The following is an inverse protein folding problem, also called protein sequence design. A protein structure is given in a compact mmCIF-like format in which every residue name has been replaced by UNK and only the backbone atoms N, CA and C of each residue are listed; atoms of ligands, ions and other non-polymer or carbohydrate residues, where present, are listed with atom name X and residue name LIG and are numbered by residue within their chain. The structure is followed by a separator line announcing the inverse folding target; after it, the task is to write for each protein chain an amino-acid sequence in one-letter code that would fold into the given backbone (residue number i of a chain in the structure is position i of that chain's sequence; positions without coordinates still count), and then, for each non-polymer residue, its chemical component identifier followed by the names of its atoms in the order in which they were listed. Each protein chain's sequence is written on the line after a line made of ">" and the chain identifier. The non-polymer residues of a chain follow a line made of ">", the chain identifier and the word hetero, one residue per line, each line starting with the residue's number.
data_IF_246071756227
#
_entry.id   IF_246071756227
#
_cell.length_a   1.000
_cell.length_b   1.000
_cell.length_c   1.000
_cell.angle_alpha   90.00
_cell.angle_beta   90.00
_cell.angle_gamma   90.00
#
_symmetry.space_group_name_H-M   'P 1'
#
loop_
_entity.id
_entity.type
_entity.pdbx_description
1 polymer ?
#
# COMPACT_ATOMS: atom_id res chain seq x y z
N UNK A 1 -3.82 4.43 24.98
CA UNK A 1 -3.10 5.23 26.38
C UNK A 1 -2.18 6.16 25.70
N UNK A 2 -1.68 7.02 26.46
CA UNK A 2 -0.70 7.93 26.23
C UNK A 2 -0.08 8.28 27.47
N UNK A 3 1.47 8.17 27.53
CA UNK A 3 2.03 8.38 28.94
C UNK A 3 3.24 9.48 28.54
N UNK A 4 3.35 10.54 29.63
CA UNK A 4 4.27 11.42 29.46
C UNK A 4 5.56 10.76 30.61
N UNK A 5 6.79 10.51 29.81
CA UNK A 5 8.13 10.50 29.94
C UNK A 5 8.46 11.16 30.81
N UNK A 6 8.82 12.70 30.33
CA UNK A 6 9.50 13.10 30.80
C UNK A 6 8.94 14.41 30.41
N UNK A 7 8.88 15.96 30.89
CA UNK A 7 8.48 17.18 30.44
C UNK A 7 8.63 17.33 29.02
N UNK A 8 7.94 17.60 27.86
CA UNK A 8 8.11 17.35 27.03
C UNK A 8 7.90 15.97 25.73
N UNK A 9 7.83 15.21 26.38
CA UNK A 9 7.90 13.55 25.73
C UNK A 9 7.09 12.78 25.96
N UNK A 10 6.04 12.35 25.06
CA UNK A 10 5.25 11.28 25.90
C UNK A 10 5.13 10.17 24.49
N UNK A 11 4.86 9.14 25.16
CA UNK A 11 4.77 7.73 23.92
C UNK A 11 3.24 6.89 24.11
N UNK A 12 2.70 7.49 23.10
CA UNK A 12 1.42 6.35 22.98
C UNK A 12 1.33 5.17 22.12
N UNK A 13 0.43 4.40 23.00
CA UNK A 13 0.35 2.63 22.44
C UNK A 13 -1.36 2.71 22.22
N UNK A 14 -1.86 2.15 21.03
CA UNK A 14 -2.81 1.92 20.86
C UNK A 14 -3.21 0.69 19.90
N UNK A 15 -4.46 0.24 20.15
CA UNK A 15 -4.89 -1.07 18.85
C UNK A 15 -6.49 -0.62 18.38
N UNK A 16 -6.36 -0.78 17.43
CA UNK A 16 -7.81 -0.93 16.42
C UNK A 16 -8.45 -1.85 15.67
N UNK A 17 -9.42 -2.42 16.06
CA UNK A 17 -10.10 -3.22 15.51
C UNK A 17 -11.42 -2.99 14.93
N UNK A 18 -11.28 -2.94 13.35
CA UNK A 18 -12.47 -2.64 12.81
C UNK A 18 -13.01 -3.66 11.85
N UNK A 19 -14.69 -4.22 11.92
CA UNK A 19 -15.26 -5.23 11.02
C UNK A 19 -15.96 -4.50 10.10
N UNK A 20 -16.28 -4.76 8.81
CA UNK A 20 -17.13 -4.34 8.11
C UNK A 20 -17.76 -5.11 7.73
N UNK A 21 -18.80 -5.00 7.59
CA UNK A 21 -20.42 -6.13 7.70
C UNK A 21 -20.92 -5.61 6.58
N UNK A 22 -21.66 -6.96 5.76
CA UNK A 22 -22.46 -6.33 4.81
C UNK A 22 -22.22 -5.25 3.73
N UNK A 23 -20.81 -5.54 3.34
CA UNK A 23 -20.15 -4.53 2.45
C UNK A 23 -20.81 -4.82 0.68
N UNK A 24 -21.04 -4.15 -0.18
CA UNK A 24 -21.51 -4.39 -1.53
C UNK A 24 -20.53 -4.64 -2.51
N UNK A 25 -21.16 -6.10 -2.71
CA UNK A 25 -20.11 -6.41 -3.42
C UNK A 25 -20.78 -7.05 -5.23
N UNK A 26 -20.93 -7.07 -6.29
CA UNK A 26 -21.38 -7.26 -7.43
C UNK A 26 -20.61 -8.35 -8.19
N UNK A 27 -20.32 -9.64 -7.55
CA UNK A 27 -19.33 -10.69 -7.42
C UNK A 27 -19.85 -11.99 -7.72
N UNK A 28 -20.90 -12.57 -7.78
CA UNK A 28 -21.21 -13.97 -8.11
C UNK A 28 -21.83 -14.17 -9.61
N UNK A 29 -21.23 -14.61 -10.10
CA UNK A 29 -21.99 -15.16 -11.76
C UNK A 29 -22.62 -16.10 -11.81
N UNK A 30 -24.05 -15.18 -12.16
CA UNK A 30 -25.35 -16.47 -12.06
C UNK A 30 -25.13 -17.03 -13.31
N UNK A 31 -24.37 -16.88 -14.33
CA UNK A 31 -24.25 -17.30 -15.69
C UNK A 31 -23.30 -18.81 -15.70
N UNK A 32 -22.71 -19.14 -14.45
CA UNK A 32 -21.87 -19.75 -14.18
C UNK A 32 -22.07 -21.23 -14.14
N UNK A 33 -22.79 -22.22 -14.66
CA UNK A 33 -23.32 -23.47 -14.57
C UNK A 33 -22.20 -24.49 -14.16
N UNK A 34 -22.06 -25.58 -12.91
CA UNK A 34 -20.71 -26.35 -13.27
C UNK A 34 -20.70 -26.99 -13.90
N UNK A 35 -19.87 -27.30 -14.48
CA UNK A 35 -19.63 -28.52 -15.68
C UNK A 35 -18.36 -29.52 -15.49
N UNK A 36 -17.73 -29.47 -14.40
CA UNK A 36 -16.99 -30.55 -13.72
C UNK A 36 -15.42 -29.99 -12.54
N UNK A 37 -14.18 -30.42 -13.14
CA UNK A 37 -13.56 -29.98 -12.25
C UNK A 37 -12.38 -30.02 -13.58
N UNK A 38 -11.32 -29.10 -13.50
CA UNK A 38 -9.89 -29.20 -13.89
C UNK A 38 -9.22 -29.61 -13.38
N UNK A 39 -7.69 -30.37 -14.13
CA UNK A 39 -6.82 -31.53 -13.58
C UNK A 39 -6.36 -31.20 -12.47
N UNK A 40 -6.29 -29.18 -12.00
CA UNK A 40 -5.88 -28.88 -10.98
C UNK A 40 -6.67 -28.79 -9.46
N UNK A 41 -8.07 -29.16 -9.70
CA UNK A 41 -9.16 -29.26 -8.61
C UNK A 41 -9.46 -27.60 -8.57
N UNK A 42 -9.55 -27.25 -9.83
CA UNK A 42 -9.97 -25.55 -9.64
C UNK A 42 -11.52 -25.77 -10.77
N UNK A 43 -12.80 -25.61 -10.29
CA UNK A 43 -14.03 -26.09 -10.68
C UNK A 43 -14.02 -25.61 -12.40
N UNK A 44 -14.90 -26.11 -12.78
CA UNK A 44 -14.84 -25.58 -14.07
C UNK A 44 -16.43 -25.81 -14.48
N UNK A 45 -16.69 -24.35 -15.43
CA UNK A 45 -18.09 -24.01 -15.85
C UNK A 45 -18.43 -23.99 -16.93
N UNK A 46 -19.96 -23.84 -17.57
CA UNK A 46 -20.47 -23.71 -18.71
C UNK A 46 -21.03 -22.36 -18.21
N UNK A 47 -21.63 -21.80 -19.66
CA UNK A 47 -22.37 -21.00 -19.48
C UNK A 47 -23.90 -21.27 -20.36
N UNK A 48 -24.85 -20.12 -20.30
CA UNK A 48 -25.83 -20.36 -21.58
C UNK A 48 -25.73 -19.43 -22.18
N UNK A 49 -25.69 -20.24 -23.80
CA UNK A 49 -25.82 -19.08 -24.31
C UNK A 49 -26.16 -17.32 -24.57
N UNK A 50 -27.45 -17.64 -24.76
CA UNK A 50 -28.33 -16.78 -24.52
C UNK A 50 -27.96 -15.49 -23.38
N UNK A 51 -26.58 -15.57 -22.88
CA UNK A 51 -26.90 -14.61 -20.92
C UNK A 51 -25.39 -14.33 -21.67
N UNK A 52 -24.83 -13.24 -21.29
CA UNK A 52 -23.20 -13.13 -21.19
C UNK A 52 -22.85 -13.23 -19.56
N UNK A 53 -21.79 -12.42 -18.87
CA UNK A 53 -21.78 -12.12 -17.68
C UNK A 53 -23.30 -11.81 -16.88
N UNK A 54 -23.93 -12.69 -15.89
CA UNK A 54 -24.75 -11.91 -14.93
C UNK A 54 -24.03 -11.83 -13.81
N UNK A 55 -23.96 -10.20 -13.48
CA UNK A 55 -23.02 -10.45 -12.08
C UNK A 55 -24.40 -10.39 -10.79
N UNK A 56 -24.91 -11.38 -9.89
CA UNK A 56 -25.95 -10.94 -8.75
C UNK A 56 -24.98 -9.65 -7.84
N UNK A 57 -25.54 -8.53 -7.74
CA UNK A 57 -24.85 -7.59 -6.27
C UNK A 57 -25.60 -7.54 -5.23
N UNK A 58 -24.93 -8.03 -4.13
CA UNK A 58 -25.49 -8.18 -2.78
C UNK A 58 -24.59 -7.28 -1.69
N UNK A 59 -24.99 -7.08 -0.70
CA UNK A 59 -24.88 -6.76 0.78
C UNK A 59 -24.34 -8.00 1.52
N UNK A 60 -23.20 -9.10 1.14
CA UNK A 60 -22.51 -9.98 1.97
C UNK A 60 -21.09 -10.59 1.72
N UNK A 61 -20.54 -9.38 1.73
CA UNK A 61 -18.96 -8.92 1.99
C UNK A 61 -18.54 -8.80 3.34
N UNK A 62 -17.31 -8.94 4.04
CA UNK A 62 -16.98 -8.46 5.06
C UNK A 62 -15.51 -8.30 4.93
N UNK A 63 -14.72 -7.79 5.86
CA UNK A 63 -13.55 -7.23 6.03
C UNK A 63 -13.30 -7.08 7.19
N UNK A 64 -11.78 -7.17 7.95
CA UNK A 64 -11.56 -7.14 9.33
C UNK A 64 -9.69 -6.99 9.00
N UNK A 65 -10.21 -5.51 10.11
CA UNK A 65 -8.77 -4.89 10.19
C UNK A 65 -8.53 -4.57 11.82
N UNK A 66 -6.88 -5.69 11.81
CA UNK A 66 -6.24 -4.96 13.25
C UNK A 66 -5.40 -4.47 13.33
N UNK A 67 -4.84 -3.33 13.83
CA UNK A 67 -4.15 -2.91 13.72
C UNK A 67 -3.52 -2.21 14.97
N UNK A 68 -2.15 -2.38 15.67
CA UNK A 68 -1.27 -1.89 16.94
C UNK A 68 -0.87 -0.56 16.36
N UNK A 69 -0.58 0.64 17.08
CA UNK A 69 0.11 1.42 16.87
C UNK A 69 1.06 1.74 17.98
N UNK A 70 2.44 2.46 17.78
CA UNK A 70 3.05 3.22 18.89
C UNK A 70 3.65 4.57 18.49
N UNK A 71 3.44 5.52 18.99
CA UNK A 71 4.00 6.76 18.89
C UNK A 71 4.77 7.52 19.90
N UNK A 72 5.39 7.84 18.96
CA UNK A 72 6.65 9.06 20.32
C UNK A 72 6.71 10.11 19.91
N UNK A 73 6.52 11.42 20.48
CA UNK A 73 6.24 12.28 20.85
C UNK A 73 6.94 13.32 21.22
N UNK A 74 8.07 13.86 21.01
CA UNK A 74 9.13 15.03 21.78
C UNK A 74 8.16 16.40 20.86
N UNK A 75 7.23 17.49 21.64
CA UNK A 75 7.63 18.88 21.74
C UNK A 75 8.66 19.30 21.31
N UNK A 76 8.24 20.82 20.45
CA UNK A 76 8.93 21.05 20.03
C UNK A 76 9.71 21.96 21.73
N UNK A 77 11.00 21.51 21.63
CA UNK A 77 11.65 22.21 22.84
C UNK A 77 13.36 22.21 22.32
N UNK A 78 14.11 22.85 23.11
CA UNK A 78 15.21 23.43 22.88
C UNK A 78 15.92 23.06 21.08
N UNK A 79 14.90 23.84 20.23
CA UNK A 79 15.26 23.98 19.25
C UNK A 79 14.93 22.33 18.25
N UNK A 80 14.04 21.74 18.94
CA UNK A 80 14.00 20.37 18.31
C UNK A 80 12.53 19.69 18.98
N UNK A 81 11.85 19.22 18.04
CA UNK A 81 10.52 18.53 17.90
C UNK A 81 10.70 17.21 17.15
N UNK A 82 9.97 16.41 17.27
CA UNK A 82 10.27 14.52 16.94
C UNK A 82 8.95 14.40 16.80
N UNK A 83 8.25 13.72 15.95
CA UNK A 83 7.27 12.73 16.25
C UNK A 83 7.53 10.88 15.11
N UNK A 84 7.00 10.07 16.28
CA UNK A 84 7.61 9.21 15.08
C UNK A 84 6.40 8.13 15.49
N UNK A 85 5.37 7.53 14.43
CA UNK A 85 4.54 7.08 14.44
C UNK A 85 4.86 5.61 14.01
N UNK A 86 4.35 4.34 14.38
CA UNK A 86 4.51 3.23 14.26
C UNK A 86 3.55 2.42 14.25
N UNK A 87 2.98 1.60 12.81
CA UNK A 87 1.60 1.23 12.72
C UNK A 87 2.36 -0.53 12.14
N UNK A 88 2.13 -1.83 13.25
CA UNK A 88 1.90 -3.40 12.63
C UNK A 88 0.07 -3.33 12.43
N UNK A 89 -0.41 -3.83 11.25
CA UNK A 89 -1.65 -4.16 11.12
C UNK A 89 -1.56 -5.47 10.45
N UNK A 90 -3.04 -5.98 10.05
CA UNK A 90 -3.27 -7.33 9.64
C UNK A 90 -4.60 -6.77 9.16
N UNK A 91 -5.08 -7.15 7.61
CA UNK A 91 -6.54 -6.06 6.96
C UNK A 91 -6.64 -8.23 6.48
N UNK A 92 -7.63 -8.32 6.60
CA UNK A 92 -8.57 -9.32 5.56
C UNK A 92 -9.62 -8.84 4.77
N UNK A 93 -10.12 -9.71 3.99
CA UNK A 93 -11.01 -8.95 3.48
C UNK A 93 -11.53 -9.98 2.52
N UNK A 94 -13.03 -10.34 2.21
CA UNK A 94 -13.62 -10.22 0.30
C UNK A 94 -13.10 -9.91 -0.08
N UNK A 95 -13.57 -10.44 -1.80
CA UNK A 95 -13.50 -9.16 -2.43
C UNK A 95 -13.81 -7.43 -2.25
N UNK A 96 -14.01 -6.67 -2.07
CA UNK A 96 -14.85 -5.40 -1.93
C UNK A 96 -15.41 -3.92 -3.28
N UNK A 97 -14.90 -4.59 -4.75
CA UNK A 97 -15.32 -3.94 -5.46
C UNK A 97 -16.26 -4.38 -6.30
N UNK A 98 -16.38 -3.39 -7.40
CA UNK A 98 -17.38 -3.72 -8.75
C UNK A 98 -16.44 -3.62 -9.69
N UNK A 99 -15.65 -4.00 -9.68
CA UNK A 99 -14.21 -4.42 -10.95
C UNK A 99 -14.24 -5.05 -11.59
N UNK A 100 -14.22 -5.83 -12.63
CA UNK A 100 -13.30 -7.28 -13.02
C UNK A 100 -12.49 -7.77 -12.21
N UNK A 101 -11.86 -7.61 -11.68
CA UNK A 101 -10.55 -8.33 -10.44
C UNK A 101 -11.21 -8.18 -9.45
N UNK A 102 -12.23 -7.32 -8.98
CA UNK A 102 -12.35 -7.84 -7.41
C UNK A 102 -13.86 -8.09 -7.26
N UNK A 103 -14.54 -9.20 -8.04
CA UNK A 103 -15.53 -10.17 -7.85
C UNK A 103 -14.72 -11.45 -7.57
N UNK A 104 -15.62 -12.48 -7.34
CA UNK A 104 -15.36 -14.16 -6.72
C UNK A 104 -14.82 -14.64 -8.02
N UNK A 105 -13.92 -15.48 -7.47
CA UNK A 105 -13.08 -16.43 -8.41
C UNK A 105 -13.95 -17.79 -8.54
N UNK A 106 -14.11 -18.16 -7.84
CA UNK A 106 -15.61 -19.62 -7.74
C UNK A 106 -16.95 -19.38 -6.92
N UNK A 107 -17.80 -18.40 -7.90
CA UNK A 107 -19.55 -17.94 -7.57
C UNK A 107 -20.34 -19.06 -6.76
N UNK A 108 -19.54 -20.56 -6.56
CA UNK A 108 -20.38 -21.34 -5.77
C UNK A 108 -19.66 -21.53 -4.54
N UNK A 109 -18.25 -21.15 -4.49
CA UNK A 109 -17.22 -21.86 -3.24
C UNK A 109 -16.67 -19.86 -3.24
N UNK A 110 -17.15 -19.00 -2.45
CA UNK A 110 -17.01 -17.22 -2.55
C UNK A 110 -15.99 -17.56 -1.10
N UNK A 111 -15.67 -18.89 -0.10
CA UNK A 111 -15.29 -18.84 0.77
C UNK A 111 -13.47 -18.55 0.53
N UNK A 112 -12.95 -19.39 -1.04
CA UNK A 112 -11.91 -19.14 -1.46
C UNK A 112 -11.15 -17.93 -1.65
N UNK A 113 -12.18 -16.89 -1.63
CA UNK A 113 -11.56 -15.61 -1.65
C UNK A 113 -11.50 -14.50 -0.85
N UNK A 114 -11.48 -14.86 0.74
CA UNK A 114 -11.29 -14.51 1.85
C UNK A 114 -9.48 -14.63 1.89
N UNK A 115 -9.26 -13.90 2.52
CA UNK A 115 -7.93 -13.45 2.04
C UNK A 115 -7.09 -12.12 2.51
N UNK A 116 -5.79 -12.28 2.53
CA UNK A 116 -5.08 -10.52 2.64
C UNK A 116 -5.87 -9.60 1.83
N UNK A 117 -5.91 -8.00 2.60
CA UNK A 117 -6.73 -7.19 1.53
C UNK A 117 -5.85 -6.81 0.59
N UNK A 118 -6.27 -6.06 -0.83
CA UNK A 118 -5.29 -5.59 -1.51
C UNK A 118 -4.98 -4.31 -0.82
N UNK A 119 -5.19 -3.75 -0.02
CA UNK A 119 -5.18 -2.49 0.49
C UNK A 119 -4.22 -3.06 1.87
N UNK A 120 -3.93 -4.23 2.38
CA UNK A 120 -3.06 -4.04 3.35
C UNK A 120 -1.35 -4.10 3.14
N UNK A 121 -1.10 -3.29 4.42
CA UNK A 121 0.24 -2.85 4.71
C UNK A 121 0.22 -3.01 6.23
N UNK A 122 1.60 -3.91 6.28
CA UNK A 122 1.64 -4.99 7.35
C UNK A 122 2.53 -4.05 8.85
N UNK A 123 2.99 -2.92 8.09
CA UNK A 123 3.85 -2.28 8.60
C UNK A 123 4.20 -0.92 7.94
N UNK A 124 3.92 0.16 8.86
CA UNK A 124 4.11 1.21 8.45
C UNK A 124 4.69 2.21 9.54
N UNK A 125 5.99 2.75 9.09
CA UNK A 125 7.04 3.82 9.62
C UNK A 125 6.66 4.90 9.65
N UNK A 126 6.68 6.22 10.50
CA UNK A 126 6.63 7.95 9.54
C UNK A 126 7.41 8.50 10.84
N UNK A 127 8.63 9.31 10.71
CA UNK A 127 9.18 10.39 11.46
C UNK A 127 9.29 11.38 10.83
N UNK A 128 8.71 12.27 11.65
CA UNK A 128 8.71 13.62 11.57
C UNK A 128 9.93 14.53 12.49
N UNK A 129 10.60 15.25 11.88
CA UNK A 129 11.76 15.74 12.21
C UNK A 129 11.45 17.32 12.38
N UNK A 130 11.69 17.85 13.29
CA UNK A 130 11.35 19.91 13.15
C UNK A 130 12.53 20.27 14.09
N UNK A 131 13.84 21.29 13.34
CA UNK A 131 14.28 21.17 14.08
C UNK A 131 14.99 23.11 14.43
N UNK A 132 15.40 23.84 14.48
CA UNK A 132 15.90 24.97 14.68
C UNK A 132 17.51 25.36 15.17
N UNK A 133 18.33 25.34 14.36
CA UNK A 133 19.43 25.20 14.86
C UNK A 133 19.96 26.02 15.66
N UNK A 134 21.15 25.90 16.57
CA UNK A 134 21.37 26.78 18.04
C UNK A 134 22.06 28.49 17.42
N UNK A 135 21.38 29.58 18.09
CA UNK A 135 22.37 30.62 17.78
C UNK A 135 23.11 31.18 18.00
N UNK A 136 23.97 30.28 18.92
CA UNK A 136 25.66 29.96 19.54
C UNK A 136 26.88 30.12 18.61
N UNK A 137 26.56 29.25 17.17
CA UNK A 137 27.56 29.30 15.94
C UNK A 137 26.64 29.97 14.32
N UNK A 138 27.79 30.74 13.77
CA UNK A 138 27.10 31.61 12.45
C UNK A 138 26.89 30.67 11.13
N UNK A 139 26.81 29.36 11.76
CA UNK A 139 26.52 28.69 10.78
C UNK A 139 25.54 27.71 10.81
N UNK A 140 24.78 27.78 12.20
CA UNK A 140 24.04 27.68 12.51
C UNK A 140 22.15 28.36 12.98
N UNK A 141 23.07 29.16 13.16
CA UNK A 141 22.18 30.51 13.71
C UNK A 141 20.97 30.74 12.49
N UNK A 142 20.04 30.78 12.60
CA UNK A 142 18.51 30.83 11.88
C UNK A 142 18.43 29.98 10.87
N UNK A 143 19.04 28.44 11.33
CA UNK A 143 18.79 27.42 9.98
C UNK A 143 17.30 26.72 10.45
N UNK A 144 16.34 26.45 9.49
CA UNK A 144 15.62 25.50 10.21
C UNK A 144 15.26 24.23 9.69
N UNK A 145 14.98 23.42 9.89
CA UNK A 145 15.51 21.78 9.44
C UNK A 145 14.17 21.25 9.91
N UNK A 146 13.40 20.84 8.51
CA UNK A 146 12.10 19.47 8.50
C UNK A 146 12.98 18.35 7.74
N UNK A 147 12.01 17.13 8.37
CA UNK A 147 12.35 15.89 7.64
C UNK A 147 11.35 15.20 8.05
N UNK A 148 10.80 14.62 6.89
CA UNK A 148 9.59 13.45 6.89
C UNK A 148 10.44 12.10 6.62
N UNK A 149 10.33 11.03 7.14
CA UNK A 149 11.14 9.49 6.62
C UNK A 149 9.80 8.62 6.86
N UNK A 150 9.15 8.07 5.17
CA UNK A 150 8.71 6.96 5.59
C UNK A 150 8.71 5.87 4.92
N UNK A 151 8.41 4.82 5.85
CA UNK A 151 9.21 3.38 5.33
C UNK A 151 7.45 2.95 5.59
N UNK A 152 7.48 1.81 4.89
CA UNK A 152 6.10 0.92 4.64
C UNK A 152 6.71 -0.38 4.20
N UNK A 153 6.01 -1.53 4.60
CA UNK A 153 6.43 -2.88 4.04
C UNK A 153 5.66 -2.98 2.58
N UNK A 154 6.30 -3.70 1.80
CA UNK A 154 5.53 -4.05 0.53
C UNK A 154 3.91 -4.64 0.46
N UNK A 155 2.88 -4.13 -0.31
CA UNK A 155 1.79 -4.41 -0.53
C UNK A 155 1.83 -5.33 -1.20
N UNK A 156 0.40 -6.74 -1.07
CA UNK A 156 0.07 -7.90 -1.51
C UNK A 156 -0.36 -7.54 -2.89
N UNK A 157 -0.09 -8.66 -4.01
CA UNK A 157 -1.19 -8.74 -4.83
C UNK A 157 -1.27 -10.02 -5.30
N UNK A 158 -2.52 -10.29 -6.07
CA UNK A 158 -3.08 -11.78 -6.39
C UNK A 158 -2.33 -11.61 -7.92
N UNK A 159 -1.46 -12.95 -8.05
CA UNK A 159 -1.20 -13.85 -9.10
C UNK A 159 -2.32 -14.03 -10.02
N UNK A 160 -2.44 -13.44 -11.44
CA UNK A 160 -3.43 -13.84 -12.42
C UNK A 160 -3.12 -14.57 -13.50
N UNK A 161 -4.12 -15.30 -13.73
CA UNK A 161 -3.27 -16.38 -14.85
C UNK A 161 -3.65 -15.03 -16.10
N UNK A 162 -4.80 -14.46 -16.64
CA UNK A 162 -4.92 -13.18 -17.43
C UNK A 162 -5.27 -13.96 -18.76
N UNK A 163 -6.66 -14.82 -18.97
CA UNK A 163 -7.80 -15.46 -19.37
C UNK A 163 -8.53 -16.34 -18.35
N UNK A 164 -9.46 -16.35 -18.64
CA UNK A 164 -10.06 -17.32 -18.49
C UNK A 164 -10.17 -19.09 -18.61
N UNK A 165 -9.98 -19.52 -17.60
CA UNK A 165 -9.18 -20.60 -17.01
C UNK A 165 -10.82 -22.09 -16.72
N UNK A 166 -11.48 -21.32 -16.03
CA UNK A 166 -12.51 -21.95 -15.30
C UNK A 166 -13.89 -22.24 -16.03
N UNK A 167 -14.12 -21.15 -17.29
CA UNK A 167 -14.83 -21.02 -18.57
C UNK A 167 -15.90 -20.68 -17.68
N UNK A 168 -16.12 -19.90 -16.66
CA UNK A 168 -17.61 -19.13 -16.16
C UNK A 168 -17.73 -17.48 -17.13
N UNK A 169 -16.81 -16.99 -17.98
CA UNK A 169 -16.58 -15.87 -18.62
C UNK A 169 -15.88 -14.87 -17.88
N UNK A 170 -15.37 -15.26 -16.63
CA UNK A 170 -15.13 -14.03 -15.74
C UNK A 170 -13.08 -14.42 -16.11
N UNK A 171 -12.72 -13.83 -17.05
CA UNK A 171 -11.32 -13.78 -16.78
C UNK A 171 -10.47 -13.10 -16.07
N UNK A 172 -10.91 -11.90 -15.50
CA UNK A 172 -10.48 -10.94 -14.57
C UNK A 172 -10.02 -11.52 -12.89
N UNK A 173 -10.37 -12.36 -12.95
CA UNK A 173 -10.72 -13.46 -11.00
C UNK A 173 -9.57 -14.25 -11.37
N UNK A 174 -9.49 -14.69 -12.64
CA UNK A 174 -8.86 -16.23 -12.39
C UNK A 174 -6.95 -15.99 -12.32
N UNK A 175 -6.98 -16.94 -10.80
CA UNK A 175 -5.66 -17.04 -10.67
C UNK A 175 -5.41 -18.32 -11.28
N UNK A 176 -3.57 -18.14 -10.84
CA UNK A 176 -2.93 -19.46 -11.17
C UNK A 176 -2.82 -20.53 -10.41
N UNK A 177 -3.55 -21.63 -10.72
CA UNK A 177 -3.49 -22.73 -9.83
C UNK A 177 -4.31 -22.98 -8.71
N UNK A 178 -4.57 -23.16 -7.81
CA UNK A 178 -5.22 -22.96 -6.69
C UNK A 178 -4.83 -21.85 -5.21
N UNK A 179 -4.11 -20.76 -5.88
CA UNK A 179 -3.62 -19.79 -4.40
C UNK A 179 -4.67 -18.71 -4.27
N UNK A 180 -4.42 -18.48 -3.00
CA UNK A 180 -5.87 -17.09 -2.43
C UNK A 180 -5.36 -15.77 -3.07
N UNK A 181 -6.25 -15.36 -2.71
CA UNK A 181 -6.06 -13.17 -2.80
C UNK A 181 -4.57 -13.20 -2.77
N UNK A 182 -4.11 -12.16 -2.75
CA UNK A 182 -3.40 -11.56 -2.45
C UNK A 182 -1.63 -11.76 -2.06
N UNK A 183 -1.55 -12.95 -2.68
CA UNK A 183 -0.10 -14.25 -1.83
C UNK A 183 1.00 -13.70 -2.38
N UNK A 184 1.48 -12.73 -3.48
CA UNK A 184 2.48 -12.24 -4.01
C UNK A 184 2.83 -10.43 -3.44
N UNK A 185 3.73 -10.80 -2.97
CA UNK A 185 4.76 -9.25 -1.91
C UNK A 185 5.25 -8.13 -3.17
N UNK A 186 4.46 -7.30 -3.05
CA UNK A 186 5.34 -6.44 -4.02
C UNK A 186 6.73 -5.37 -3.05
N UNK A 187 7.52 -4.29 -4.27
CA UNK A 187 8.46 -3.88 -3.20
C UNK A 187 8.13 -3.14 -1.92
N UNK A 188 8.58 -3.16 -1.26
CA UNK A 188 8.50 -1.62 0.24
C UNK A 188 8.65 -0.29 -0.87
N UNK A 189 7.77 0.44 0.27
CA UNK A 189 8.20 1.77 0.26
C UNK A 189 9.14 2.92 0.99
N UNK A 190 9.71 3.21 0.79
CA UNK A 190 10.73 3.83 1.20
C UNK A 190 10.97 5.49 0.97
N UNK A 191 10.66 6.22 1.52
CA UNK A 191 11.12 7.44 1.29
C UNK A 191 11.59 8.71 2.11
N UNK A 192 12.22 9.54 2.17
CA UNK A 192 13.08 10.66 2.84
C UNK A 192 12.83 12.13 2.46
N UNK A 193 12.27 13.03 2.64
CA UNK A 193 11.75 14.10 2.60
C UNK A 193 12.71 15.07 3.20
N UNK A 194 13.17 16.27 3.11
CA UNK A 194 14.17 17.10 3.81
C UNK A 194 13.50 18.62 2.92
N UNK A 195 13.31 19.37 4.13
CA UNK A 195 13.14 20.83 3.97
C UNK A 195 14.74 21.64 4.89
N UNK A 196 15.16 22.52 4.06
CA UNK A 196 16.23 23.73 5.05
C UNK A 196 15.31 24.63 4.60
N UNK A 197 15.61 25.97 5.51
CA UNK A 197 15.32 27.08 5.48
C UNK A 197 16.39 28.05 6.23
N UNK A 198 16.63 28.92 5.68
CA UNK A 198 17.77 29.99 6.73
C UNK A 198 16.73 31.25 6.82
N UNK A 199 16.72 31.70 7.84
CA UNK A 199 15.80 32.89 8.31
C UNK A 199 17.05 34.36 8.07
N UNK A 200 17.05 35.11 7.72
CA UNK A 200 17.85 36.24 7.52
C UNK A 200 17.15 37.62 7.52
N UNK A 201 17.72 38.42 8.53
CA UNK A 201 17.57 39.64 8.88
C UNK A 201 18.27 40.27 8.21
N UNK A 202 17.55 41.38 7.32
CA UNK A 202 18.02 42.50 6.70
C UNK A 202 18.23 43.41 7.46
N UNK A 203 16.70 44.27 8.17
CA UNK A 203 17.04 44.78 9.13
C UNK A 203 15.79 44.84 10.12
N UNK A 204 15.25 45.77 10.92
CA UNK A 204 14.35 45.23 11.64
C UNK A 204 13.10 45.07 11.32
N UNK A 205 12.81 45.79 10.09
CA UNK A 205 11.44 45.34 9.61
C UNK A 205 11.73 44.39 8.83
N UNK A 206 12.60 44.52 7.83
CA UNK A 206 12.66 43.35 6.59
C UNK A 206 13.45 42.03 7.05
N UNK A 207 12.72 40.64 6.84
CA UNK A 207 13.65 39.18 6.93
C UNK A 207 12.90 38.45 5.70
N UNK A 208 14.15 37.65 5.63
CA UNK A 208 14.30 36.87 4.21
C UNK A 208 14.51 35.37 4.64
N UNK A 209 13.50 34.69 3.97
CA UNK A 209 13.63 33.00 4.52
C UNK A 209 13.92 32.01 3.37
N UNK A 210 14.72 32.33 2.64
CA UNK A 210 14.67 31.03 1.58
C UNK A 210 14.95 29.82 1.92
N UNK A 211 14.08 29.19 0.77
CA UNK A 211 13.78 27.48 1.31
C UNK A 211 14.14 26.58 0.13
N UNK A 212 15.08 25.53 0.74
CA UNK A 212 14.25 24.50 -0.28
C UNK A 212 14.34 22.98 0.43
N UNK A 213 13.50 22.57 -0.81
CA UNK A 213 12.54 21.31 -0.38
C UNK A 213 13.08 19.91 -1.41
N UNK A 214 13.25 18.94 -0.96
CA UNK A 214 13.89 17.95 -1.48
C UNK A 214 12.44 16.70 -1.39
N UNK A 215 12.05 15.84 -2.53
CA UNK A 215 11.50 15.09 -2.31
C UNK A 215 11.54 13.83 -2.76
N UNK A 216 11.92 12.63 -2.18
CA UNK A 216 12.91 11.35 -2.06
C UNK A 216 13.85 11.98 -2.19
N UNK A 217 14.70 12.74 -1.21
CA UNK A 217 16.05 12.85 -1.51
C UNK A 217 16.96 12.00 -1.74
N UNK A 218 16.95 10.64 -1.47
CA UNK A 218 17.85 9.53 -2.22
C UNK A 218 17.66 9.42 -3.33
N UNK A 219 16.63 9.65 -4.24
CA UNK A 219 16.35 9.34 -5.57
C UNK A 219 16.19 7.78 -5.98
N UNK A 220 15.78 6.76 -4.55
CA UNK A 220 15.38 5.69 -4.59
C UNK A 220 13.97 5.43 -5.37
N UNK A 221 13.78 4.53 -6.52
CA UNK A 221 12.83 3.87 -7.08
C UNK A 221 11.41 3.62 -6.59
N UNK A 222 10.76 3.93 -5.85
CA UNK A 222 9.61 3.26 -5.22
C UNK A 222 8.59 2.52 -5.99
N UNK A 223 8.92 1.19 -6.56
CA UNK A 223 7.94 0.04 -7.03
C UNK A 223 6.66 0.27 -6.57
N UNK A 224 5.63 0.96 -6.85
CA UNK A 224 4.34 0.86 -6.25
C UNK A 224 3.40 0.05 -7.08
N UNK A 225 3.63 -0.34 -8.16
CA UNK A 225 2.80 -1.66 -9.03
C UNK A 225 3.38 -2.40 -9.71
N UNK A 226 3.29 -4.09 -9.52
CA UNK A 226 4.09 -4.93 -10.46
C UNK A 226 2.64 -5.81 -11.06
N UNK A 227 3.27 -6.25 -12.50
CA UNK A 227 2.54 -6.82 -13.17
C UNK A 227 2.38 -8.22 -12.38
N UNK A 228 0.90 -8.58 -12.34
CA UNK A 228 1.11 -9.65 -11.77
C UNK A 228 -0.07 -10.90 -12.24
N UNK A 229 0.28 -10.91 -14.17
CA UNK A 229 -0.30 -11.69 -14.68
C UNK A 229 0.77 -12.23 -15.23
N UNK A 230 0.63 -13.96 -14.96
CA UNK A 230 1.76 -14.80 -15.09
C UNK A 230 1.71 -15.71 -16.20
N UNK A 231 0.23 -15.67 -17.02
CA UNK A 231 -0.15 -15.59 -18.07
C UNK A 231 0.08 -17.86 -18.46
N UNK A 232 -0.75 -18.15 -17.32
CA UNK A 232 -0.67 -19.56 -17.05
C UNK A 232 -2.04 -20.16 -16.40
N UNK A 233 -2.69 -21.38 -16.80
CA UNK A 233 -3.04 -21.59 -16.28
C UNK A 233 -2.83 -22.58 -14.53
N UNK A 234 -1.24 -22.59 -14.56
CA UNK A 234 -0.88 -23.64 -13.30
C UNK A 234 0.57 -22.66 -13.57
N UNK A 235 1.15 -23.17 -12.35
CA UNK A 235 2.54 -22.75 -12.16
C UNK A 235 3.45 -23.70 -13.27
N UNK A 236 4.41 -23.26 -13.63
CA UNK A 236 5.60 -24.03 -14.59
C UNK A 236 6.86 -24.45 -13.54
N UNK A 237 6.85 -23.84 -12.65
CA UNK A 237 8.13 -23.49 -11.57
C UNK A 237 7.56 -23.26 -9.98
N UNK A 238 8.11 -23.35 -9.54
CA UNK A 238 8.23 -22.65 -8.05
C UNK A 238 6.79 -21.87 -8.00
N UNK A 239 6.59 -21.39 -6.77
CA UNK A 239 5.29 -20.50 -7.16
C UNK A 239 6.03 -18.96 -6.57
N UNK A 240 5.65 -17.77 -6.76
CA UNK A 240 6.25 -16.53 -6.97
C UNK A 240 5.81 -16.27 -5.82
N UNK A 241 6.57 -15.69 -5.18
CA UNK A 241 6.23 -14.86 -3.08
C UNK A 241 6.66 -13.82 -3.33
N UNK A 242 7.08 -13.37 -4.02
CA UNK A 242 7.52 -11.61 -3.80
C UNK A 242 8.36 -10.73 -4.85
N UNK A 243 8.53 -9.91 -4.98
CA UNK A 243 9.14 -9.08 -6.39
C UNK A 243 10.53 -9.41 -6.31
N UNK A 244 11.07 -9.65 -7.01
CA UNK A 244 12.50 -9.80 -7.22
C UNK A 244 13.02 -10.93 -6.53
N UNK A 245 12.17 -12.07 -6.51
CA UNK A 245 12.49 -13.63 -6.29
C UNK A 245 13.35 -14.27 -7.34
N UNK A 246 13.20 -13.52 -8.53
CA UNK A 246 13.69 -14.65 -9.46
C UNK A 246 13.18 -15.53 -10.29
N UNK A 247 11.64 -15.57 -9.63
CA UNK A 247 10.61 -16.96 -10.29
C UNK A 247 10.10 -16.11 -11.92
N UNK A 248 10.30 -16.40 -13.08
CA UNK A 248 9.76 -16.22 -14.05
C UNK A 248 8.02 -16.53 -14.15
N UNK A 249 7.42 -15.73 -15.20
CA UNK A 249 6.24 -16.01 -15.32
C UNK A 249 5.97 -16.38 -16.54
N UNK A 250 4.88 -17.57 -17.15
CA UNK A 250 4.57 -17.72 -18.74
C UNK A 250 4.95 -16.22 -19.05
N UNK A 251 4.48 -15.37 -18.69
CA UNK A 251 4.74 -14.34 -19.59
C UNK A 251 5.82 -13.39 -19.50
N UNK A 252 6.81 -12.84 -20.21
CA UNK A 252 7.87 -12.25 -19.87
C UNK A 252 7.12 -10.66 -18.87
N UNK A 253 6.28 -10.32 -18.66
CA UNK A 253 6.23 -9.36 -18.01
C UNK A 253 5.89 -9.60 -16.60
N UNK A 254 5.58 -10.80 -16.37
CA UNK A 254 5.46 -11.28 -14.59
C UNK A 254 6.32 -10.49 -14.44
N UNK A 255 6.30 -9.87 -12.95
CA UNK A 255 6.97 -9.74 -11.61
C UNK A 255 7.99 -8.34 -12.71
N UNK A 256 7.75 -7.63 -13.69
CA UNK A 256 7.75 -6.04 -13.88
C UNK A 256 7.65 -4.68 -13.16
N UNK A 257 8.06 -4.06 -13.06
CA UNK A 257 7.35 -2.83 -12.36
C UNK A 257 6.50 -1.86 -13.29
N UNK A 258 5.13 -1.86 -13.02
CA UNK A 258 4.20 -1.36 -13.72
C UNK A 258 3.61 0.15 -13.08
N UNK A 259 4.26 0.25 -12.24
CA UNK A 259 4.01 1.65 -11.56
C UNK A 259 5.28 1.82 -10.45
N UNK A 260 5.69 3.08 -10.63
CA UNK A 260 6.90 3.63 -9.24
C UNK A 260 6.28 5.21 -8.82
N UNK A 261 6.52 5.20 -7.68
CA UNK A 261 6.53 6.72 -6.78
C UNK A 261 7.41 7.89 -7.73
N UNK A 262 7.23 8.95 -7.35
CA UNK A 262 8.17 10.01 -7.85
C UNK A 262 9.11 9.46 -7.82
N UNK A 263 10.11 10.13 -8.68
CA UNK A 263 11.60 10.42 -8.67
C UNK A 263 11.94 11.74 -7.54
N UNK A 264 13.44 12.14 -7.75
CA UNK A 264 13.72 12.82 -6.38
C UNK A 264 12.83 14.57 -6.89
N UNK A 265 12.51 15.08 -6.81
CA UNK A 265 12.02 16.54 -7.03
C UNK A 265 12.47 17.51 -5.80
N UNK A 266 13.21 18.49 -6.45
CA UNK A 266 13.51 19.61 -5.82
C UNK A 266 12.78 21.32 -5.82
N UNK A 267 12.29 21.76 -4.57
CA UNK A 267 11.53 22.88 -4.78
C UNK A 267 12.72 24.30 -4.22
N UNK A 268 12.66 25.15 -4.57
CA UNK A 268 12.62 26.35 -3.81
C UNK A 268 11.68 26.96 -3.85
N UNK A 269 11.67 27.97 -2.77
CA UNK A 269 10.71 29.61 -2.51
C UNK A 269 11.51 29.90 -1.54
N UNK A 270 11.11 31.50 -1.72
CA UNK A 270 11.48 32.82 -0.66
C UNK A 270 10.22 33.05 0.17
N UNK A 271 10.41 33.49 1.06
CA UNK A 271 9.26 33.93 2.01
C UNK A 271 9.85 35.41 2.93
N UNK A 272 9.23 36.34 2.20
CA UNK A 272 9.70 37.77 2.62
C UNK A 272 8.36 37.95 3.72
N UNK A 273 9.09 39.21 4.98
CA UNK A 273 8.45 39.05 6.13
C UNK A 273 8.45 40.61 6.39
N UNK A 274 7.78 41.68 6.37
CA UNK A 274 7.98 43.53 6.64
C UNK A 274 7.32 43.29 8.06
#
# INVERSE_FOLDING_TARGET
>A
IEYELVRDLSIGIGYLGVHGLKIPNAGVQLNAIPSGTLPNGKRRYRSHPGFGIVQMAFPGTDSVYHGGFVTVRKRFSHGLGVHLNYTFSKTLDFPTGYTFRDVFEDPLDIGRDWGLSNQHVGQRFILTINGEGPDRWWFTRGFKLGLIATLQSGRYGTIFAGFDVNSDLEFGTDRVGLIGRNTYRGDSFQQIDLRLARRIKINERIALEPLIEFFNLFNRPNVTQVDTVYGAAEFIGPIPRHYKDGVAGALPSFGRPAGTGPARQIQFALRVSF
#
